data_IF_897133403430
#
_entry.id   IF_897133403430
#
_cell.length_a   1.000
_cell.length_b   1.000
_cell.length_c   1.000
_cell.angle_alpha   90.00
_cell.angle_beta   90.00
_cell.angle_gamma   90.00
#
_symmetry.space_group_name_H-M   'P 1'
#
loop_
_entity.id
_entity.type
_entity.pdbx_description
1 polymer ?
#
# COMPACT_ATOMS: atom_id res chain seq x y z
N UNK A 1 -28.65 -5.45 -14.25
CA UNK A 1 -28.45 -5.84 -13.11
C UNK A 1 -27.17 -5.40 -12.06
N UNK A 2 -27.72 -5.42 -10.86
CA UNK A 2 -27.22 -4.45 -10.17
C UNK A 2 -25.75 -4.11 -10.16
N UNK A 3 -25.12 -3.15 -10.12
CA UNK A 3 -23.68 -2.58 -10.70
C UNK A 3 -23.41 -2.35 -8.99
N UNK A 4 -22.86 -3.90 -8.56
CA UNK A 4 -22.59 -4.21 -7.23
C UNK A 4 -21.26 -3.63 -6.99
N UNK A 5 -20.74 -3.05 -7.31
CA UNK A 5 -19.21 -2.59 -7.18
C UNK A 5 -19.13 -2.37 -5.73
N UNK A 6 -19.17 -2.69 -5.02
CA UNK A 6 -19.41 -2.82 -3.96
C UNK A 6 -18.02 -2.43 -2.92
N UNK A 7 -17.00 -3.21 -3.59
CA UNK A 7 -15.46 -2.93 -3.98
C UNK A 7 -14.79 -1.18 -4.53
N UNK A 8 -14.95 -0.27 -3.99
CA UNK A 8 -13.93 0.80 -4.30
C UNK A 8 -12.90 0.72 -4.96
N UNK A 9 -12.49 -0.05 -6.03
CA UNK A 9 -10.86 -0.32 -6.31
C UNK A 9 -10.75 0.35 -7.44
N UNK A 10 -10.28 1.66 -7.89
CA UNK A 10 -9.53 1.89 -8.79
C UNK A 10 -8.89 0.90 -9.94
N UNK A 11 -9.15 0.87 -11.29
CA UNK A 11 -8.43 0.17 -12.29
C UNK A 11 -6.71 0.61 -12.54
N UNK A 12 -6.53 1.26 -11.50
CA UNK A 12 -4.99 2.15 -11.47
C UNK A 12 -4.87 2.71 -10.15
N UNK A 13 -3.63 2.33 -9.48
CA UNK A 13 -3.71 3.64 -8.03
C UNK A 13 -2.75 4.14 -8.57
N UNK A 14 -1.87 4.91 -8.03
CA UNK A 14 -0.64 5.22 -8.01
C UNK A 14 0.00 6.06 -7.11
N UNK A 15 1.02 5.62 -6.19
CA UNK A 15 1.34 6.32 -5.20
C UNK A 15 2.51 7.36 -5.66
N UNK A 16 2.57 8.75 -6.03
CA UNK A 16 3.65 9.56 -5.90
C UNK A 16 4.22 10.24 -4.92
N UNK A 17 5.69 9.15 -4.40
CA UNK A 17 6.13 9.96 -2.82
C UNK A 17 6.94 11.17 -3.34
N UNK A 18 7.45 12.20 -2.59
CA UNK A 18 7.82 13.41 -2.77
C UNK A 18 9.38 12.75 -1.57
N UNK A 19 9.17 11.49 -0.45
CA UNK A 19 9.60 11.36 0.35
C UNK A 19 10.08 9.68 0.53
N UNK A 20 11.48 9.21 0.20
CA UNK A 20 11.30 7.67 0.40
C UNK A 20 12.62 7.65 1.67
N UNK A 21 12.16 6.26 1.96
CA UNK A 21 13.03 6.08 3.12
C UNK A 21 13.93 4.25 2.08
N UNK A 22 14.79 4.37 1.72
CA UNK A 22 15.14 3.23 1.60
C UNK A 22 16.23 2.73 2.34
N UNK A 23 15.72 1.40 2.65
CA UNK A 23 16.80 0.63 3.15
C UNK A 23 17.76 -0.25 2.85
N UNK A 24 18.87 -0.71 2.23
CA UNK A 24 19.98 -1.69 1.93
C UNK A 24 20.56 -2.41 2.93
N UNK A 25 19.48 -3.32 2.97
CA UNK A 25 19.99 -4.85 4.16
C UNK A 25 21.16 -4.84 3.82
N UNK A 26 21.67 -5.26 2.76
CA UNK A 26 23.38 -5.59 2.60
C UNK A 26 23.86 -4.72 2.84
N UNK A 27 24.47 -3.56 2.40
CA UNK A 27 24.96 -2.77 3.15
C UNK A 27 24.94 -1.81 4.36
N UNK A 28 23.67 -2.41 5.42
CA UNK A 28 23.24 -1.95 6.51
C UNK A 28 22.95 -0.14 6.46
N UNK A 29 22.45 0.46 5.68
CA UNK A 29 22.24 1.49 5.29
C UNK A 29 21.19 2.34 5.20
N UNK A 30 20.10 2.91 5.67
CA UNK A 30 19.33 3.74 5.90
C UNK A 30 19.48 5.35 4.54
N UNK A 31 18.86 5.33 3.00
CA UNK A 31 18.67 6.29 2.26
C UNK A 31 17.82 7.15 2.47
N UNK A 32 17.64 8.55 3.25
CA UNK A 32 16.87 9.30 3.30
C UNK A 32 16.79 10.11 1.84
N UNK A 33 15.54 10.25 0.73
CA UNK A 33 15.19 10.85 -0.27
C UNK A 33 14.23 11.62 -0.51
N UNK A 34 14.64 13.35 -0.65
CA UNK A 34 13.92 14.05 -0.95
C UNK A 34 13.87 14.92 -2.21
N UNK A 35 12.55 14.13 -3.26
CA UNK A 35 11.81 15.13 -4.26
C UNK A 35 11.36 16.53 -4.49
N UNK A 36 12.21 17.22 -4.84
CA UNK A 36 11.66 18.66 -5.03
C UNK A 36 11.25 19.30 -6.03
N UNK A 37 10.11 20.06 -6.05
CA UNK A 37 10.10 20.85 -7.61
C UNK A 37 11.23 21.82 -7.72
N UNK A 38 11.51 22.24 -8.91
CA UNK A 38 12.23 23.46 -9.29
C UNK A 38 11.51 24.88 -9.33
N UNK A 39 10.13 25.13 -9.29
CA UNK A 39 9.89 26.19 -9.36
C UNK A 39 10.15 27.37 -8.13
N UNK A 40 10.66 26.93 -6.96
CA UNK A 40 10.99 28.18 -6.08
C UNK A 40 12.28 27.29 -5.86
N UNK A 41 13.11 26.67 -6.06
CA UNK A 41 14.21 25.88 -6.06
C UNK A 41 15.36 25.85 -4.74
N UNK A 42 15.83 27.46 -4.83
CA UNK A 42 16.26 27.83 -3.45
C UNK A 42 15.30 27.64 -2.18
N UNK A 43 14.42 28.04 -2.06
CA UNK A 43 12.91 27.40 -0.87
C UNK A 43 12.68 25.88 -0.88
N UNK A 44 12.97 25.45 -1.60
CA UNK A 44 12.14 23.82 -2.04
C UNK A 44 12.90 23.03 -1.44
N UNK A 45 14.36 23.64 -1.69
CA UNK A 45 16.12 22.60 -1.33
C UNK A 45 15.91 22.74 -0.17
N UNK A 46 16.22 24.09 0.26
CA UNK A 46 16.06 24.68 2.10
C UNK A 46 15.08 23.16 2.90
N UNK A 47 14.03 23.77 2.69
CA UNK A 47 12.77 22.91 3.17
C UNK A 47 13.13 21.88 3.28
N UNK A 48 13.49 20.84 1.72
CA UNK A 48 13.54 19.47 1.58
C UNK A 48 15.04 18.98 3.06
N UNK A 49 16.07 19.91 3.00
CA UNK A 49 17.35 19.60 3.80
C UNK A 49 16.76 20.09 5.33
N UNK A 50 15.75 20.73 6.00
CA UNK A 50 15.27 20.51 7.09
C UNK A 50 14.41 19.32 7.36
N UNK A 51 13.74 19.21 6.14
CA UNK A 51 12.90 17.66 6.74
C UNK A 51 13.55 16.81 6.87
N UNK A 52 14.36 16.23 5.74
CA UNK A 52 15.45 15.36 5.65
C UNK A 52 16.10 14.90 7.32
N UNK A 53 16.50 16.07 7.29
CA UNK A 53 17.50 16.29 8.96
C UNK A 53 16.86 16.21 10.20
N UNK A 54 15.06 16.40 10.30
CA UNK A 54 14.17 15.70 11.38
C UNK A 54 14.11 14.50 11.09
N UNK A 55 13.38 13.81 9.67
CA UNK A 55 13.54 11.97 9.23
C UNK A 55 14.56 11.46 9.98
N UNK A 56 15.89 12.47 9.96
CA UNK A 56 17.14 11.35 10.36
C UNK A 56 16.93 11.32 11.98
N UNK A 57 16.83 12.16 12.66
CA UNK A 57 16.42 12.55 13.63
C UNK A 57 15.57 11.85 14.55
N UNK A 58 14.30 11.38 14.03
CA UNK A 58 13.14 10.40 13.98
C UNK A 58 13.57 8.89 13.64
N UNK A 59 14.35 8.81 12.63
CA UNK A 59 14.95 7.27 12.47
C UNK A 59 16.13 6.87 13.64
N UNK A 60 16.73 7.42 14.30
CA UNK A 60 17.82 7.49 15.07
C UNK A 60 17.01 7.41 16.46
N UNK A 61 16.25 8.56 17.12
CA UNK A 61 15.88 8.84 18.31
C UNK A 61 14.31 8.57 18.48
N UNK A 62 13.34 8.34 17.36
CA UNK A 62 12.07 8.42 17.86
C UNK A 62 12.34 6.94 18.06
N UNK A 63 10.58 6.75 19.21
CA UNK A 63 9.76 5.64 19.54
C UNK A 63 9.34 4.91 18.89
N UNK A 64 9.57 3.70 18.81
CA UNK A 64 8.90 3.02 18.18
C UNK A 64 7.29 2.82 18.86
N UNK A 65 6.35 3.21 17.23
CA UNK A 65 4.62 2.86 17.63
C UNK A 65 4.94 1.53 18.37
N UNK A 66 3.64 1.86 19.33
CA UNK A 66 3.14 0.74 20.09
C UNK A 66 2.11 0.42 19.17
N UNK A 67 2.55 -0.54 18.12
CA UNK A 67 1.29 -1.48 17.43
C UNK A 67 0.84 -2.36 17.67
N UNK A 68 -0.53 -2.55 18.38
CA UNK A 68 -1.24 -4.13 19.20
C UNK A 68 -1.45 -5.04 17.71
N UNK A 69 -1.29 -6.37 18.09
CA UNK A 69 -1.31 -7.30 17.41
C UNK A 69 -2.79 -7.25 16.46
N UNK A 70 -3.34 -7.28 15.46
CA UNK A 70 -4.22 -7.86 14.88
C UNK A 70 -4.93 -9.13 15.52
N UNK A 71 -6.09 -8.35 16.16
CA UNK A 71 -6.95 -9.76 16.66
C UNK A 71 -8.04 -10.10 15.32
N UNK A 72 -8.13 -11.39 15.29
CA UNK A 72 -9.10 -12.07 14.56
C UNK A 72 -10.75 -11.58 15.15
N UNK A 73 -11.82 -11.27 14.99
CA UNK A 73 -12.88 -10.25 15.02
C UNK A 73 -14.29 -11.63 14.83
N UNK A 74 -14.14 -11.73 14.10
CA UNK A 74 -14.64 -12.83 13.46
C UNK A 74 -14.44 -13.67 12.49
N UNK A 75 -15.36 -14.83 12.31
CA UNK A 75 -14.84 -16.26 11.49
C UNK A 75 -14.68 -15.49 10.06
N UNK A 76 -14.21 -16.38 8.92
CA UNK A 76 -14.50 -16.45 7.97
C UNK A 76 -15.45 -16.76 7.49
N UNK A 77 -16.06 -15.97 6.43
CA UNK A 77 -17.59 -16.22 5.58
C UNK A 77 -17.30 -16.67 3.93
N UNK A 78 -17.55 -17.23 3.68
CA UNK A 78 -17.49 -17.83 2.54
C UNK A 78 -18.53 -17.19 1.67
N UNK A 79 -18.58 -16.38 -0.18
CA UNK A 79 -19.19 -16.02 -0.45
C UNK A 79 -20.30 -16.87 -1.05
N UNK A 80 -19.72 -18.44 -1.08
CA UNK A 80 -20.45 -19.65 -1.69
C UNK A 80 -20.36 -20.33 -1.01
N UNK A 81 -21.30 -21.56 -0.65
CA UNK A 81 -21.60 -22.76 -0.35
C UNK A 81 -20.77 -23.88 -1.58
N UNK A 82 -20.47 -25.06 -0.91
CA UNK A 82 -19.84 -25.70 -2.26
C UNK A 82 -20.79 -25.75 -3.33
N UNK A 83 -22.09 -26.26 -3.01
CA UNK A 83 -22.90 -26.68 -3.94
C UNK A 83 -22.99 -25.85 -5.15
N UNK A 84 -23.31 -24.39 -4.33
CA UNK A 84 -23.47 -23.19 -5.16
C UNK A 84 -22.16 -23.20 -6.26
N UNK A 85 -20.75 -23.13 -5.90
CA UNK A 85 -19.55 -23.08 -6.70
C UNK A 85 -19.66 -24.02 -7.25
N UNK A 86 -19.95 -25.64 -7.21
CA UNK A 86 -20.42 -26.69 -7.95
C UNK A 86 -21.21 -26.10 -8.90
N UNK A 87 -22.14 -25.57 -9.07
CA UNK A 87 -23.02 -24.85 -10.15
C UNK A 87 -22.25 -23.89 -11.10
N UNK A 88 -21.84 -23.20 -10.49
CA UNK A 88 -21.36 -21.72 -11.47
C UNK A 88 -20.28 -22.82 -12.23
N UNK A 89 -19.08 -23.85 -11.75
CA UNK A 89 -18.41 -24.59 -12.61
C UNK A 89 -18.78 -25.19 -13.47
N UNK A 90 -19.68 -26.01 -13.14
CA UNK A 90 -20.85 -26.81 -14.52
C UNK A 90 -21.12 -25.94 -15.33
N UNK A 91 -22.51 -24.53 -15.39
CA UNK A 91 -22.10 -23.67 -16.13
C UNK A 91 -21.15 -23.18 -16.91
N UNK A 92 -19.94 -22.90 -16.53
CA UNK A 92 -18.79 -22.51 -17.45
C UNK A 92 -18.33 -23.69 -17.93
N UNK A 93 -18.06 -24.46 -17.82
CA UNK A 93 -17.62 -25.87 -18.55
C UNK A 93 -18.74 -25.90 -20.03
N UNK A 94 -19.73 -25.74 -19.48
CA UNK A 94 -20.77 -25.55 -20.68
C UNK A 94 -20.54 -24.82 -21.94
N UNK A 95 -20.12 -23.48 -21.59
CA UNK A 95 -19.80 -22.56 -22.39
C UNK A 95 -18.37 -22.53 -22.75
N UNK A 96 -17.75 -23.65 -22.15
CA UNK A 96 -16.30 -23.21 -23.00
C UNK A 96 -16.29 -24.72 -24.31
N UNK A 97 -17.10 -26.02 -23.81
CA UNK A 97 -17.02 -26.87 -24.41
C UNK A 97 -17.81 -26.94 -25.51
N UNK A 98 -18.33 -26.35 -26.61
CA UNK A 98 -19.41 -25.19 -27.32
C UNK A 98 -18.44 -25.05 -28.63
#
# INVERSE_FOLDING_TARGET
TPNDDSAMVNDVDLMLFDKVIAFDHYKNKIYLIANISTNDLERNYNKAELELKALADLVVNGKEADIPKGILKTEFTSEFTKDEFEAVVKKTQSHHLA
#
